data_IF_704844990308
#
_entry.id   IF_704844990308
#
_cell.length_a   1.000
_cell.length_b   1.000
_cell.length_c   1.000
_cell.angle_alpha   90.00
_cell.angle_beta   90.00
_cell.angle_gamma   90.00
#
_symmetry.space_group_name_H-M   'P 1'
#
loop_
_entity.id
_entity.type
_entity.pdbx_description
1 polymer ?
#
# COMPACT_ATOMS: atom_id res chain seq x y z
N UNK A 1 7.11 -12.84 20.56
CA UNK A 1 8.98 -12.95 20.21
C UNK A 1 8.25 -14.94 19.57
N UNK A 2 9.23 -15.09 18.43
CA UNK A 2 9.45 -16.50 17.94
C UNK A 2 10.36 -16.21 17.28
N UNK A 3 11.04 -17.89 17.23
CA UNK A 3 11.73 -18.48 16.70
C UNK A 3 11.79 -18.78 15.49
N UNK A 4 12.35 -18.65 14.29
CA UNK A 4 12.16 -19.10 13.00
C UNK A 4 12.81 -20.52 12.79
N UNK A 5 12.15 -21.23 11.55
CA UNK A 5 13.08 -22.45 11.21
C UNK A 5 14.69 -22.49 11.36
N UNK A 6 14.82 -20.82 10.16
CA UNK A 6 16.42 -20.84 10.43
C UNK A 6 17.10 -20.70 12.08
N UNK A 7 16.64 -20.51 13.00
CA UNK A 7 16.75 -19.68 13.69
C UNK A 7 17.08 -18.67 14.26
N UNK A 8 16.62 -17.94 13.36
CA UNK A 8 16.52 -16.42 13.47
C UNK A 8 15.05 -16.00 15.06
N UNK A 9 15.64 -15.07 15.35
CA UNK A 9 14.88 -14.30 16.34
C UNK A 9 13.78 -12.80 16.11
N UNK A 10 12.66 -13.06 16.31
CA UNK A 10 11.98 -12.14 15.53
C UNK A 10 11.09 -11.61 16.89
N UNK A 11 10.52 -10.48 17.22
CA UNK A 11 10.31 -9.46 17.88
C UNK A 11 8.86 -8.61 17.54
N UNK A 12 8.10 -8.55 17.95
CA UNK A 12 7.17 -7.77 17.31
C UNK A 12 7.14 -6.76 19.07
N UNK A 13 6.96 -5.11 18.14
CA UNK A 13 7.26 -4.06 18.98
C UNK A 13 6.62 -2.74 18.68
N UNK A 14 6.35 -2.01 19.74
CA UNK A 14 5.32 -0.70 19.63
C UNK A 14 6.47 0.26 18.58
N UNK A 15 7.61 -0.36 17.61
CA UNK A 15 8.24 0.85 17.03
C UNK A 15 8.67 -0.36 15.46
N UNK A 16 7.52 -1.33 15.02
CA UNK A 16 7.58 -2.49 14.29
C UNK A 16 8.31 -3.85 15.13
N UNK A 17 8.62 -4.53 14.04
CA UNK A 17 9.26 -5.80 13.59
C UNK A 17 10.42 -6.23 13.46
N UNK A 18 11.38 -6.55 14.16
CA UNK A 18 12.97 -6.92 14.56
C UNK A 18 13.00 -8.51 14.34
N UNK A 19 13.89 -8.48 13.47
CA UNK A 19 14.83 -9.90 13.09
C UNK A 19 16.28 -9.90 13.74
N UNK A 20 16.41 -10.67 14.66
CA UNK A 20 17.70 -10.75 14.82
C UNK A 20 18.49 -11.94 14.48
N UNK A 21 20.01 -11.84 14.22
CA UNK A 21 19.95 -13.29 12.88
C UNK A 21 21.34 -13.94 13.81
N UNK A 22 21.33 -14.60 14.90
CA UNK A 22 22.20 -15.13 15.52
C UNK A 22 23.50 -15.54 15.02
N UNK A 23 23.90 -15.89 13.75
CA UNK A 23 24.76 -16.29 13.50
C UNK A 23 25.53 -15.23 12.44
N UNK A 24 25.23 -13.80 12.12
CA UNK A 24 25.78 -12.66 12.03
C UNK A 24 26.05 -11.69 13.00
N UNK A 25 25.08 -11.98 13.79
CA UNK A 25 24.86 -10.85 15.26
C UNK A 25 24.20 -9.80 14.46
N UNK A 26 23.39 -9.73 13.80
CA UNK A 26 23.01 -8.10 12.78
C UNK A 26 21.27 -8.36 12.99
N UNK A 27 20.96 -7.42 13.81
CA UNK A 27 19.47 -7.04 13.66
C UNK A 27 18.86 -6.56 12.16
N UNK A 28 17.78 -6.68 11.54
CA UNK A 28 16.91 -5.95 10.76
C UNK A 28 15.70 -5.31 11.37
N UNK A 29 14.97 -4.80 10.78
CA UNK A 29 14.05 -3.87 11.15
C UNK A 29 13.18 -3.34 9.93
N UNK A 30 11.83 -3.60 10.38
CA UNK A 30 10.52 -3.43 9.48
C UNK A 30 10.11 -2.58 10.15
N UNK A 31 9.32 -1.47 9.38
CA UNK A 31 8.20 -0.44 10.24
C UNK A 31 7.07 -0.44 8.37
N UNK A 32 6.40 0.97 9.04
CA UNK A 32 5.53 1.47 7.99
C UNK A 32 6.24 2.16 6.98
N UNK A 33 7.29 2.32 6.90
CA UNK A 33 8.20 2.57 5.57
C UNK A 33 8.54 1.91 4.98
N UNK A 34 8.93 0.86 5.48
CA UNK A 34 9.14 -0.58 4.57
C UNK A 34 8.02 -1.57 4.14
N UNK A 35 6.41 -0.48 4.55
CA UNK A 35 5.35 -1.16 3.84
C UNK A 35 4.49 -2.44 5.03
N UNK A 36 4.90 -1.79 6.58
CA UNK A 36 3.96 -2.42 7.54
C UNK A 36 2.64 -1.60 7.49
N UNK A 37 1.54 -2.66 7.92
CA UNK A 37 0.65 -1.44 8.23
C UNK A 37 0.57 -0.70 9.02
N UNK A 38 1.16 -1.54 10.49
CA UNK A 38 1.38 -0.36 11.49
C UNK A 38 2.64 -0.89 12.59
N UNK A 39 2.98 0.05 13.06
CA UNK A 39 4.15 -0.54 13.28
C UNK A 39 4.04 -0.54 15.38
N UNK A 40 2.61 -1.00 15.62
CA UNK A 40 2.54 -1.59 16.91
C UNK A 40 2.37 -3.29 16.35
N UNK A 41 3.45 -4.12 16.38
CA UNK A 41 3.29 -5.22 16.33
C UNK A 41 2.60 -6.36 17.41
N UNK A 42 1.92 -7.26 17.13
CA UNK A 42 1.12 -8.09 18.78
C UNK A 42 1.62 -9.17 18.40
N UNK A 43 0.91 -9.86 17.29
CA UNK A 43 1.30 -11.48 17.37
C UNK A 43 1.92 -11.99 15.82
N UNK A 44 3.07 -13.00 16.22
CA UNK A 44 3.80 -13.78 15.08
C UNK A 44 3.31 -15.11 14.91
N UNK A 45 3.47 -15.73 13.87
CA UNK A 45 3.36 -16.98 13.23
C UNK A 45 4.47 -16.84 12.25
N UNK A 46 4.60 -18.15 11.70
CA UNK A 46 5.39 -18.89 10.57
C UNK A 46 5.16 -19.44 9.74
N UNK A 47 5.30 -19.33 8.44
CA UNK A 47 4.25 -20.37 7.59
C UNK A 47 5.33 -21.35 7.16
N UNK A 48 4.77 -22.39 6.54
CA UNK A 48 5.53 -23.94 6.20
C UNK A 48 6.67 -23.22 4.90
N UNK A 49 6.89 -22.39 4.57
CA UNK A 49 7.68 -21.55 3.43
C UNK A 49 8.43 -20.82 3.98
N UNK A 50 8.58 -20.42 5.60
CA UNK A 50 9.73 -19.44 6.21
C UNK A 50 9.05 -18.17 6.15
N UNK A 51 8.15 -17.82 5.50
CA UNK A 51 7.49 -16.44 5.51
C UNK A 51 6.67 -16.12 7.33
N UNK A 52 7.11 -15.16 7.65
CA UNK A 52 6.57 -14.62 8.92
C UNK A 52 5.28 -13.39 8.64
N UNK A 53 4.20 -14.02 9.28
CA UNK A 53 3.04 -13.32 9.52
C UNK A 53 2.95 -12.35 10.58
N UNK A 54 2.56 -11.03 10.94
CA UNK A 54 2.26 -10.80 12.01
C UNK A 54 1.23 -9.92 12.24
N UNK A 55 0.12 -10.00 13.01
CA UNK A 55 -0.99 -9.28 13.46
C UNK A 55 -0.37 -7.68 13.98
N UNK A 56 -1.03 -6.30 13.52
CA UNK A 56 -1.08 -5.03 13.76
C UNK A 56 -1.94 -4.55 14.57
N UNK A 57 -1.84 -3.36 15.28
CA UNK A 57 -2.88 -2.28 15.73
C UNK A 57 -4.05 -2.15 13.91
N UNK A 58 -3.45 -2.07 13.00
CA UNK A 58 -4.05 -2.03 11.59
C UNK A 58 -3.88 -2.92 10.42
N UNK A 59 -3.99 -4.45 10.78
CA UNK A 59 -4.39 -5.33 9.90
C UNK A 59 -3.45 -6.59 10.27
N UNK A 60 -3.60 -7.62 9.31
CA UNK A 60 -2.21 -8.61 9.30
C UNK A 60 -1.13 -8.02 7.91
N UNK A 61 0.08 -8.55 8.05
CA UNK A 61 1.12 -8.40 7.16
C UNK A 61 2.38 -9.53 7.18
N UNK A 62 2.53 -10.16 6.13
CA UNK A 62 3.40 -11.11 5.44
C UNK A 62 4.13 -10.40 5.23
N UNK A 63 5.68 -11.34 5.89
CA UNK A 63 6.35 -11.18 5.59
C UNK A 63 7.30 -11.65 4.54
N UNK A 64 7.53 -11.85 3.49
CA UNK A 64 8.13 -12.48 2.37
C UNK A 64 10.25 -12.55 3.11
N UNK A 65 10.38 -13.15 3.48
CA UNK A 65 11.54 -13.12 4.31
C UNK A 65 12.60 -13.48 2.70
N UNK A 66 12.51 -14.20 2.26
CA UNK A 66 13.24 -14.47 0.76
C UNK A 66 13.06 -13.76 -0.33
N UNK A 67 12.27 -12.77 -0.33
CA UNK A 67 12.13 -11.94 -1.12
C UNK A 67 12.60 -10.17 -0.93
N UNK A 68 12.49 -9.92 0.46
CA UNK A 68 12.82 -8.98 1.60
C UNK A 68 11.15 -7.68 0.94
N UNK A 69 10.06 -8.71 1.24
CA UNK A 69 8.73 -7.57 0.55
C UNK A 69 7.98 -7.99 1.84
N UNK A 70 7.07 -6.58 1.89
CA UNK A 70 6.18 -7.33 2.91
C UNK A 70 4.47 -7.25 2.22
N UNK A 71 3.66 -7.48 2.23
CA UNK A 71 2.67 -7.36 1.96
C UNK A 71 0.95 -7.10 3.38
N UNK A 72 0.20 -6.48 2.90
CA UNK A 72 -0.27 -6.14 4.21
C UNK A 72 -2.04 -6.01 4.06
N UNK A 73 -2.60 -6.70 4.69
CA UNK A 73 -4.37 -7.59 4.97
C UNK A 73 -4.85 -7.17 5.73
N UNK A 74 -6.01 -6.35 4.98
CA UNK A 74 -7.10 -5.50 6.00
C UNK A 74 -8.59 -6.13 6.13
N UNK A 75 -9.49 -5.74 6.73
CA UNK A 75 -11.09 -5.67 7.05
C UNK A 75 -11.61 -6.17 5.79
N UNK A 76 -11.21 -5.13 4.67
CA UNK A 76 -11.59 -5.17 3.47
C UNK A 76 -11.55 -6.18 2.37
N UNK A 77 -10.78 -7.16 2.88
CA UNK A 77 -9.95 -8.02 2.45
C UNK A 77 -10.83 -9.20 3.14
N UNK A 78 -11.78 -9.12 3.85
CA UNK A 78 -12.05 -10.32 4.55
C UNK A 78 -11.72 -10.56 6.09
N UNK A 79 -11.02 -10.14 6.55
CA UNK A 79 -10.28 -10.16 8.05
C UNK A 79 -11.82 -9.55 8.52
N UNK A 80 -11.51 -10.41 9.80
CA UNK A 80 -12.61 -10.36 11.26
C UNK A 80 -12.70 -8.16 11.39
N UNK A 81 -11.66 -7.96 11.21
CA UNK A 81 -11.02 -6.78 11.84
C UNK A 81 -9.60 -5.93 11.55
N UNK A 82 -9.38 -4.87 11.68
CA UNK A 82 -7.77 -4.26 11.26
C UNK A 82 -7.41 -4.26 12.86
N UNK A 83 -7.91 -4.53 13.71
CA UNK A 83 -7.29 -4.10 15.24
C UNK A 83 -6.84 -5.49 15.84
N UNK A 84 -5.76 -5.88 16.13
CA UNK A 84 -5.63 -7.47 16.78
C UNK A 84 -4.59 -6.97 18.12
N UNK A 85 -5.07 -8.13 19.08
CA UNK A 85 -4.65 -8.20 20.46
C UNK A 85 -2.95 -8.25 20.89
N UNK A 86 -2.98 -7.95 21.49
CA UNK A 86 -1.14 -8.43 22.17
C UNK A 86 -0.93 -10.02 22.43
N UNK A 87 -0.33 -10.90 22.09
CA UNK A 87 -0.03 -11.77 22.43
C UNK A 87 -1.61 -13.14 22.03
N UNK A 88 -2.22 -12.43 21.49
CA UNK A 88 -3.53 -13.15 20.79
C UNK A 88 -3.03 -13.97 19.29
N UNK A 89 -2.10 -14.40 19.28
CA UNK A 89 -1.34 -15.62 18.27
C UNK A 89 -1.46 -17.30 18.43
N UNK A 90 -1.75 -18.04 17.38
CA UNK A 90 -1.40 -19.02 17.66
C UNK A 90 -1.65 -19.92 16.33
N UNK A 91 -0.59 -20.73 16.03
CA UNK A 91 -0.53 -21.34 15.14
C UNK A 91 -0.78 -23.27 15.06
N UNK A 92 -1.78 -24.02 14.28
CA UNK A 92 -1.81 -25.23 14.62
C UNK A 92 -0.75 -26.45 14.03
N UNK A 93 -0.70 -27.07 14.54
CA UNK A 93 -0.22 -28.63 13.77
C UNK A 93 -0.59 -28.73 12.28
N UNK A 94 -1.62 -28.52 12.08
CA UNK A 94 -2.20 -28.29 10.15
C UNK A 94 -1.96 -27.08 9.75
N UNK A 95 -1.20 -25.91 10.28
CA UNK A 95 -0.46 -24.96 9.94
C UNK A 95 -1.68 -23.71 9.33
N UNK A 96 -2.61 -23.70 9.84
CA UNK A 96 -4.00 -22.98 10.33
C UNK A 96 -3.48 -21.87 11.08
N UNK A 97 -3.20 -20.33 11.13
CA UNK A 97 -2.92 -19.03 11.93
C UNK A 97 -3.78 -18.68 12.42
N UNK A 98 -4.38 -18.12 13.53
CA UNK A 98 -5.51 -17.94 14.69
C UNK A 98 -4.92 -16.51 14.62
N UNK A 99 -5.24 -15.66 14.86
CA UNK A 99 -5.09 -14.49 15.30
C UNK A 99 -6.37 -13.67 15.86
N UNK A 100 -6.26 -13.31 17.17
CA UNK A 100 -7.17 -12.63 17.82
C UNK A 100 -7.29 -10.86 17.75
N UNK A 101 -8.56 -10.19 17.32
CA UNK A 101 -8.60 -8.87 17.65
C UNK A 101 -9.74 -8.46 18.37
N UNK A 102 -10.18 -7.38 18.41
CA UNK A 102 -11.14 -6.61 19.15
C UNK A 102 -12.47 -7.26 18.59
N UNK A 103 -13.04 -7.23 17.30
CA UNK A 103 -14.61 -8.32 16.93
C UNK A 103 -14.22 -9.76 16.90
N UNK A 104 -13.46 -10.27 17.30
CA UNK A 104 -13.06 -12.02 17.15
C UNK A 104 -11.96 -12.03 16.82
N UNK A 105 -11.83 -13.82 16.01
CA UNK A 105 -10.24 -14.26 15.92
C UNK A 105 -10.41 -14.51 14.18
N UNK A 106 -9.62 -13.96 13.56
CA UNK A 106 -9.23 -14.07 12.04
C UNK A 106 -8.02 -15.52 12.02
N UNK A 107 -9.00 -16.70 11.52
CA UNK A 107 -8.37 -17.78 10.73
C UNK A 107 -7.91 -17.97 9.65
N UNK A 108 -7.26 -18.26 9.17
CA UNK A 108 -6.41 -18.65 7.60
C UNK A 108 -5.58 -19.77 7.66
N UNK A 109 -5.52 -20.13 6.36
CA UNK A 109 -4.27 -21.33 5.94
C UNK A 109 -3.49 -20.19 5.06
N UNK A 110 -2.14 -19.99 5.22
CA UNK A 110 -1.08 -18.94 4.45
C UNK A 110 -1.52 -19.40 2.98
N UNK A 111 -1.44 -20.81 2.55
CA UNK A 111 -1.78 -20.98 1.14
C UNK A 111 -2.89 -20.74 0.12
N UNK A 112 -4.21 -20.32 1.06
CA UNK A 112 -5.57 -20.26 0.74
C UNK A 112 -5.12 -18.40 0.96
N UNK A 113 -4.11 -17.71 1.08
CA UNK A 113 -4.02 -16.22 0.84
C UNK A 113 -3.28 -16.38 -0.35
N UNK A 114 -4.03 -15.80 -1.42
CA UNK A 114 -3.30 -15.47 -2.81
C UNK A 114 -3.41 -14.51 -2.85
N UNK A 115 -2.24 -13.97 -2.60
CA UNK A 115 -1.85 -12.34 -3.28
C UNK A 115 -2.59 -11.90 -4.66
N UNK A 116 -3.84 -11.84 -4.25
CA UNK A 116 -4.66 -11.15 -5.54
C UNK A 116 -3.32 -10.12 -6.39
N UNK A 117 -2.96 -10.79 -7.18
CA UNK A 117 -2.26 -10.56 -8.74
C UNK A 117 -3.02 -9.94 -9.46
N UNK A 118 -4.04 -8.88 -8.99
CA UNK A 118 -4.98 -7.95 -9.87
C UNK A 118 -3.96 -6.57 -10.89
N UNK A 119 -3.78 -7.13 -11.96
CA UNK A 119 -3.18 -5.74 -12.50
C UNK A 119 -4.47 -4.57 -12.58
N UNK A 120 -4.99 -4.18 -11.31
CA UNK A 120 -5.36 -3.12 -11.24
C UNK A 120 -5.21 -2.20 -12.42
N UNK A 121 -6.07 -1.88 -13.43
CA UNK A 121 -5.65 -0.91 -14.59
C UNK A 121 -6.12 0.92 -13.98
N UNK A 122 -5.09 1.40 -13.53
CA UNK A 122 -5.14 2.89 -13.61
C UNK A 122 -5.89 3.90 -14.30
N UNK A 123 -6.89 4.20 -14.56
CA UNK A 123 -7.65 5.16 -15.04
C UNK A 123 -7.73 6.85 -14.35
N UNK A 124 -6.86 7.68 -15.06
CA UNK A 124 -7.28 9.21 -15.11
C UNK A 124 -8.69 9.12 -15.11
N UNK A 125 -9.42 9.67 -13.72
CA UNK A 125 -11.20 9.83 -14.03
C UNK A 125 -11.55 11.16 -14.14
N UNK A 126 -10.43 12.42 -13.32
CA UNK A 126 -10.81 13.82 -13.90
C UNK A 126 -9.55 14.45 -14.03
N UNK A 127 -9.63 15.30 -14.42
CA UNK A 127 -8.81 17.13 -14.08
C UNK A 127 -9.25 18.06 -13.73
N UNK A 128 -8.36 18.76 -12.96
CA UNK A 128 -9.20 19.91 -12.36
C UNK A 128 -8.51 21.37 -12.60
N UNK A 129 -8.34 22.48 -12.53
CA UNK A 129 -7.40 23.36 -12.97
C UNK A 129 -8.48 24.49 -12.43
N UNK A 130 -7.78 25.28 -11.45
CA UNK A 130 -7.79 26.08 -10.47
C UNK A 130 -9.31 25.34 -9.50
N UNK A 131 -9.36 24.45 -9.26
CA UNK A 131 -10.25 23.70 -8.56
C UNK A 131 -11.28 23.53 -9.48
N UNK A 132 -11.66 23.57 -10.18
CA UNK A 132 -12.68 23.31 -11.26
C UNK A 132 -12.59 21.94 -12.42
N UNK A 133 -13.39 21.56 -12.79
CA UNK A 133 -13.54 19.99 -13.71
C UNK A 133 -12.93 20.24 -14.57
N UNK A 134 -12.25 19.75 -15.72
CA UNK A 134 -11.52 20.27 -16.77
C UNK A 134 -12.63 19.57 -17.94
N UNK A 135 -13.55 20.13 -18.79
CA UNK A 135 -14.53 19.14 -19.20
C UNK A 135 -13.38 19.12 -21.48
N UNK A 136 -14.41 18.60 -22.12
CA UNK A 136 -13.85 18.55 -23.40
C UNK A 136 -13.83 20.19 -23.95
N UNK A 137 -14.74 21.15 -23.44
CA UNK A 137 -14.87 22.19 -23.77
C UNK A 137 -14.09 23.61 -23.00
N UNK A 138 -13.26 22.85 -22.09
CA UNK A 138 -12.61 23.47 -21.07
C UNK A 138 -11.34 24.19 -22.25
N UNK A 139 -11.15 25.29 -22.09
CA UNK A 139 -9.54 26.10 -22.62
C UNK A 139 -8.67 26.67 -21.71
N UNK A 140 -7.57 26.16 -22.47
CA UNK A 140 -6.06 27.08 -21.27
C UNK A 140 -5.75 28.18 -22.48
N UNK A 141 -5.28 28.78 -22.28
CA UNK A 141 -4.42 30.13 -23.43
C UNK A 141 -5.26 30.05 -24.46
N UNK A 142 -6.77 30.04 -24.37
CA UNK A 142 -7.56 29.90 -25.81
C UNK A 142 -7.58 28.69 -26.16
N UNK A 143 -6.89 27.62 -25.99
CA UNK A 143 -6.63 25.81 -26.75
C UNK A 143 -7.47 25.37 -25.91
N UNK A 144 -7.83 24.10 -26.72
CA UNK A 144 -8.70 23.06 -25.82
C UNK A 144 -7.59 22.72 -24.89
N UNK A 145 -7.96 22.09 -23.83
CA UNK A 145 -7.06 21.48 -23.13
C UNK A 145 -7.03 19.66 -23.21
N UNK A 146 -8.21 19.24 -23.68
CA UNK A 146 -8.27 18.06 -23.86
C UNK A 146 -9.00 17.79 -25.40
N UNK A 147 -8.60 16.82 -25.73
CA UNK A 147 -8.81 16.50 -27.39
C UNK A 147 -10.37 15.73 -27.37
N UNK A 148 -9.92 14.81 -26.31
CA UNK A 148 -12.03 14.15 -25.87
C UNK A 148 -11.88 14.11 -24.09
N UNK A 149 -12.57 12.99 -23.99
CA UNK A 149 -13.25 12.79 -22.40
C UNK A 149 -11.50 12.86 -21.61
N UNK A 150 -11.22 12.88 -20.75
CA UNK A 150 -10.40 13.10 -19.64
C UNK A 150 -9.93 11.27 -19.51
N UNK A 151 -11.04 10.71 -20.20
CA UNK A 151 -10.65 9.38 -19.10
C UNK A 151 -9.83 8.19 -20.44
N UNK A 152 -9.62 8.74 -21.92
CA UNK A 152 -9.41 8.47 -23.16
C UNK A 152 -8.42 9.32 -23.37
N UNK A 153 -8.03 10.55 -22.84
CA UNK A 153 -6.96 11.26 -24.12
C UNK A 153 -5.60 10.46 -23.15
N UNK A 154 -4.96 11.34 -23.92
CA UNK A 154 -3.61 10.42 -24.13
C UNK A 154 -2.29 12.00 -24.06
N UNK A 155 -3.36 12.88 -24.16
CA UNK A 155 -2.72 14.58 -23.93
C UNK A 155 -3.22 15.49 -23.28
N UNK A 156 -2.40 16.19 -22.61
CA UNK A 156 -3.46 17.26 -21.83
C UNK A 156 -2.75 18.76 -22.56
N UNK A 157 -3.25 19.57 -22.48
CA UNK A 157 -2.40 20.61 -23.44
C UNK A 157 -2.38 22.04 -22.41
N UNK A 158 -1.93 22.24 -21.54
CA UNK A 158 -1.92 23.75 -20.74
C UNK A 158 -1.26 24.87 -21.09
N UNK A 159 -1.90 25.81 -20.81
CA UNK A 159 -1.45 27.30 -20.99
C UNK A 159 -0.31 27.61 -20.24
N UNK A 160 0.67 28.24 -20.25
CA UNK A 160 1.63 28.72 -18.86
C UNK A 160 1.32 29.52 -17.66
N UNK A 161 0.02 29.94 -17.84
CA UNK A 161 -0.26 30.09 -16.57
C UNK A 161 -0.99 29.52 -15.78
N UNK A 162 -1.94 28.66 -16.45
CA UNK A 162 -2.64 27.32 -15.73
C UNK A 162 -1.42 26.22 -15.30
N UNK A 163 -0.46 26.27 -14.54
CA UNK A 163 0.43 25.73 -13.69
C UNK A 163 0.12 24.66 -12.71
N UNK A 164 -0.82 25.04 -12.29
CA UNK A 164 -1.34 24.46 -10.67
C UNK A 164 -2.45 23.60 -11.41
N UNK A 165 -2.62 21.81 -11.49
CA UNK A 165 -3.59 21.34 -12.02
C UNK A 165 -3.89 20.04 -10.93
N UNK A 166 -4.67 19.55 -10.72
CA UNK A 166 -4.78 18.36 -9.90
C UNK A 166 -5.49 17.06 -11.22
N UNK A 167 -4.54 15.79 -10.33
CA UNK A 167 -5.05 14.92 -11.49
C UNK A 167 -5.95 13.97 -10.67
N UNK A 168 -7.09 13.64 -10.78
CA UNK A 168 -7.58 12.37 -10.28
C UNK A 168 -7.77 10.61 -10.58
N UNK A 169 -7.48 9.89 -9.97
CA UNK A 169 -6.92 8.41 -10.71
C UNK A 169 -8.39 8.05 -9.97
N UNK A 170 -8.83 6.51 -11.01
CA UNK A 170 -9.50 5.33 -10.34
C UNK A 170 -8.77 3.75 -10.59
N UNK A 171 -8.99 2.98 -10.01
CA UNK A 171 -8.98 1.82 -10.43
C UNK A 171 -10.31 0.98 -10.49
N UNK A 172 -10.56 0.21 -11.56
CA UNK A 172 -11.52 -0.59 -11.77
C UNK A 172 -11.96 -1.61 -11.04
N UNK A 173 -10.65 -1.99 -9.94
CA UNK A 173 -10.99 -2.96 -8.41
C UNK A 173 -11.77 -2.50 -7.29
N UNK A 174 -12.95 -2.32 -7.46
CA UNK A 174 -14.00 -2.42 -6.60
C UNK A 174 -14.01 -2.65 -5.32
N UNK A 175 -13.04 -4.20 -4.95
CA UNK A 175 -12.80 -4.89 -4.35
C UNK A 175 -11.90 -4.76 -2.89
N UNK A 176 -11.37 -3.07 -3.50
CA UNK A 176 -10.23 -2.45 -2.24
C UNK A 176 -10.03 -1.26 -2.71
N UNK A 177 -11.11 -0.76 -2.57
CA UNK A 177 -11.25 0.93 -2.90
C UNK A 177 -10.44 1.87 -1.64
N UNK A 178 -10.54 1.04 -0.63
CA UNK A 178 -9.89 2.02 0.53
C UNK A 178 -8.86 2.11 1.25
N UNK A 179 -7.53 0.78 0.43
CA UNK A 179 -6.71 0.75 0.50
C UNK A 179 -5.62 0.50 -0.69
N UNK A 180 -6.21 1.66 -1.63
CA UNK A 180 -5.30 1.97 -2.75
C UNK A 180 -4.22 2.85 -2.53
N UNK A 181 -3.13 3.28 -2.41
CA UNK A 181 -2.39 4.19 -2.64
C UNK A 181 -1.50 4.20 -4.56
N UNK A 182 -1.89 5.08 -4.69
CA UNK A 182 -0.69 5.48 -6.01
C UNK A 182 0.64 6.15 -5.97
N UNK A 183 1.16 5.24 -7.03
CA UNK A 183 2.40 5.53 -6.69
C UNK A 183 2.70 6.63 -8.31
N UNK A 184 3.41 7.43 -8.48
CA UNK A 184 3.23 8.91 -9.32
C UNK A 184 4.58 9.05 -9.62
N UNK A 185 5.25 9.86 -10.57
CA UNK A 185 5.99 10.50 -10.92
C UNK A 185 6.56 11.33 -12.36
N UNK A 186 7.11 12.66 -12.31
CA UNK A 186 6.96 13.22 -14.18
C UNK A 186 8.18 12.59 -14.19
N UNK A 187 8.64 11.84 -15.23
CA UNK A 187 9.26 10.94 -15.96
C UNK A 187 10.89 11.75 -16.15
N UNK A 188 10.80 12.70 -16.40
CA UNK A 188 12.30 14.03 -17.00
C UNK A 188 12.07 14.32 -16.08
N UNK A 189 11.46 14.78 -15.00
CA UNK A 189 12.03 15.76 -14.02
C UNK A 189 12.12 15.04 -12.28
N UNK A 190 11.57 13.71 -12.24
CA UNK A 190 12.07 12.90 -10.94
C UNK A 190 12.13 11.54 -11.37
N UNK A 191 13.11 11.62 -10.81
CA UNK A 191 13.85 10.34 -9.91
C UNK A 191 12.88 9.34 -9.69
N UNK A 192 12.74 9.40 -8.69
CA UNK A 192 12.18 8.55 -7.50
C UNK A 192 10.43 8.59 -7.64
N UNK A 193 9.87 7.37 -7.42
CA UNK A 193 8.77 7.33 -7.76
C UNK A 193 8.04 8.02 -6.14
N UNK A 194 7.03 8.86 -6.32
CA UNK A 194 6.31 8.89 -4.75
C UNK A 194 5.24 8.83 -4.74
N UNK A 195 4.25 8.23 -4.11
CA UNK A 195 3.00 8.00 -3.10
C UNK A 195 2.44 8.87 -2.42
N UNK A 196 0.98 8.48 -2.99
CA UNK A 196 -0.03 9.21 -1.98
C UNK A 196 0.09 8.49 -0.94
N UNK A 197 -0.92 9.04 0.16
CA UNK A 197 -1.42 8.65 0.87
C UNK A 197 -2.90 7.09 1.00
N UNK A 198 -2.79 6.79 1.93
CA UNK A 198 -3.69 5.52 1.75
C UNK A 198 -5.11 5.92 1.56
N UNK A 199 -6.07 5.46 0.10
CA UNK A 199 -7.26 5.83 -0.06
C UNK A 199 -7.13 7.28 -0.69
N UNK A 200 -6.04 7.98 -1.00
CA UNK A 200 -6.34 9.33 -1.58
C UNK A 200 -5.91 8.91 -3.55
N UNK A 201 -6.54 9.40 -3.76
CA UNK A 201 -6.75 9.23 -5.15
C UNK A 201 -6.07 10.26 -5.86
N UNK A 202 -5.75 11.40 -5.82
CA UNK A 202 -5.64 12.90 -6.05
C UNK A 202 -4.41 13.25 -5.96
N UNK A 203 -3.71 13.58 -6.89
CA UNK A 203 -2.24 14.34 -7.33
C UNK A 203 -2.31 15.83 -7.26
N UNK A 204 -1.83 16.49 -7.07
CA UNK A 204 -2.13 18.28 -7.22
C UNK A 204 -0.25 18.54 -7.59
N UNK A 205 0.24 18.81 -9.17
CA UNK A 205 1.15 19.77 -9.41
C UNK A 205 1.14 21.00 -9.56
N UNK A 206 2.22 21.67 -9.17
CA UNK A 206 2.47 22.68 -8.79
C UNK A 206 3.86 22.92 -10.09
N UNK A 207 3.50 23.21 -11.41
CA UNK A 207 4.92 23.32 -12.00
C UNK A 207 5.32 24.77 -12.09
N UNK A 208 6.02 25.33 -11.34
CA UNK A 208 6.68 26.59 -11.35
C UNK A 208 7.87 26.23 -12.26
N UNK A 209 8.10 27.88 -12.73
CA UNK A 209 9.07 28.28 -13.55
C UNK A 209 10.42 27.74 -13.36
N UNK A 210 10.99 27.07 -12.31
CA UNK A 210 11.99 26.24 -11.72
C UNK A 210 12.72 24.95 -12.39
N UNK A 211 11.67 24.65 -13.61
CA UNK A 211 11.93 23.52 -14.31
C UNK A 211 11.49 23.38 -15.77
N UNK A 212 11.78 25.22 -16.51
CA UNK A 212 11.92 25.17 -17.98
C UNK A 212 12.88 25.24 -18.03
#
# INVERSE_FOLDING_TARGET
LLEDVRGNIWAGTNKGLMCYHPGTKEFHYYDEEDGLSNNFVYGLAEDERGNIWCSTLKGINLIKVAENKIASYYSERGLVDNEYTIGASYQSMNGLIYLGGVKGITTFHPDSVTAQKGKSTVILSNLYLGGEAVTAKSKSGGKPILDTFVTRTDKISLAYEDNTFTLEFSTLDYRNSGNIFYEYRIREYEKNWTSTQLGINQITYNLSLIHI
#
